data_IF_636755480243
#
_entry.id   IF_636755480243
#
_cell.length_a   1.000
_cell.length_b   1.000
_cell.length_c   1.000
_cell.angle_alpha   90.00
_cell.angle_beta   90.00
_cell.angle_gamma   90.00
#
_symmetry.space_group_name_H-M   'P 1'
#
loop_
_entity.id
_entity.type
_entity.pdbx_description
1 polymer ?
#
# COMPACT_ATOMS: atom_id res chain seq x y z
N UNK A 1 9.91 -18.80 -29.28
CA UNK A 1 8.82 -19.51 -28.60
C UNK A 1 8.37 -19.06 -27.55
N UNK A 2 7.43 -18.28 -27.16
CA UNK A 2 7.28 -17.55 -25.67
C UNK A 2 6.28 -18.82 -25.21
N UNK A 3 7.16 -19.94 -24.23
CA UNK A 3 5.94 -20.76 -23.61
C UNK A 3 5.37 -19.41 -22.52
N UNK A 4 4.35 -19.46 -22.80
CA UNK A 4 2.79 -18.82 -22.11
C UNK A 4 2.21 -19.64 -21.04
N UNK A 5 2.89 -19.52 -19.68
CA UNK A 5 2.79 -20.05 -18.41
C UNK A 5 1.42 -19.56 -17.87
N UNK A 6 1.25 -19.67 -17.33
CA UNK A 6 -0.24 -19.70 -16.49
C UNK A 6 -0.34 -18.47 -15.08
N UNK A 7 -0.75 -17.67 -15.08
CA UNK A 7 -0.76 -17.20 -13.78
C UNK A 7 -0.59 -17.64 -12.46
N UNK A 8 -1.42 -19.04 -12.50
CA UNK A 8 -1.87 -19.66 -11.46
C UNK A 8 -0.25 -20.83 -11.17
N UNK A 9 0.36 -20.97 -12.38
CA UNK A 9 1.69 -21.95 -12.19
C UNK A 9 2.45 -20.66 -11.77
N UNK A 10 2.79 -19.86 -12.54
CA UNK A 10 4.04 -19.05 -11.85
C UNK A 10 3.80 -18.89 -10.87
N UNK A 11 2.60 -18.05 -9.82
CA UNK A 11 2.12 -18.31 -8.29
C UNK A 11 3.09 -19.42 -8.07
N UNK A 12 2.33 -20.57 -7.93
CA UNK A 12 2.87 -21.65 -7.80
C UNK A 12 4.55 -21.97 -7.80
N UNK A 13 5.18 -21.96 -8.63
CA UNK A 13 6.81 -21.36 -8.89
C UNK A 13 7.23 -20.37 -7.79
N UNK A 14 6.56 -19.39 -7.78
CA UNK A 14 7.34 -18.70 -6.72
C UNK A 14 7.34 -18.72 -5.58
N UNK A 15 6.12 -19.47 -5.15
CA UNK A 15 6.13 -19.93 -3.55
C UNK A 15 6.74 -20.97 -3.44
N UNK A 16 7.04 -21.75 -4.21
CA UNK A 16 8.04 -22.90 -4.12
C UNK A 16 9.36 -22.69 -3.53
N UNK A 17 9.88 -20.99 -4.35
CA UNK A 17 11.01 -20.47 -4.09
C UNK A 17 11.24 -19.46 -2.94
N UNK A 18 9.98 -19.10 -2.80
CA UNK A 18 10.28 -18.10 -1.76
C UNK A 18 9.82 -18.29 -0.44
N UNK A 19 8.62 -19.52 -0.19
CA UNK A 19 7.61 -19.69 0.77
C UNK A 19 8.62 -20.76 1.68
N UNK A 20 8.99 -22.06 0.37
CA UNK A 20 9.89 -23.18 0.66
C UNK A 20 10.91 -23.25 0.64
N UNK A 21 11.61 -22.33 -0.13
CA UNK A 21 13.50 -22.74 0.44
C UNK A 21 13.42 -22.90 -1.10
N UNK A 22 13.11 -23.52 -1.95
CA UNK A 22 13.63 -24.50 -3.20
C UNK A 22 14.63 -23.86 -3.68
N UNK A 23 15.69 -24.71 -3.86
CA UNK A 23 16.70 -23.76 -5.25
C UNK A 23 16.08 -23.74 -6.58
N UNK A 24 16.31 -22.83 -7.18
CA UNK A 24 16.13 -23.04 -8.70
C UNK A 24 16.38 -24.26 -9.34
N UNK A 25 17.50 -24.92 -9.15
CA UNK A 25 18.42 -25.67 -9.97
C UNK A 25 16.86 -26.91 -9.48
N UNK A 26 16.52 -27.48 -8.61
CA UNK A 26 15.56 -28.44 -8.14
C UNK A 26 13.94 -27.92 -8.71
N UNK A 27 13.47 -27.07 -8.71
CA UNK A 27 12.43 -26.35 -9.79
C UNK A 27 12.74 -26.52 -11.15
N UNK A 28 13.76 -26.23 -11.50
CA UNK A 28 13.86 -26.51 -13.07
C UNK A 28 14.39 -27.79 -13.47
N UNK A 29 14.56 -28.41 -12.44
CA UNK A 29 14.46 -30.04 -12.70
C UNK A 29 13.30 -30.76 -12.46
N UNK A 30 12.47 -30.17 -12.17
CA UNK A 30 11.17 -31.42 -11.43
C UNK A 30 10.36 -30.38 -12.51
N UNK A 31 9.98 -28.94 -12.51
CA UNK A 31 8.56 -28.31 -13.50
C UNK A 31 9.27 -28.20 -14.91
N UNK A 32 10.72 -28.11 -15.50
CA UNK A 32 10.98 -27.55 -16.89
C UNK A 32 10.90 -26.34 -16.84
N UNK A 33 11.36 -25.69 -15.98
CA UNK A 33 11.02 -24.58 -16.79
C UNK A 33 12.48 -23.93 -16.43
N UNK A 34 13.00 -22.76 -17.28
CA UNK A 34 14.20 -22.20 -17.29
C UNK A 34 14.58 -21.22 -15.60
N UNK A 35 15.36 -21.34 -15.10
CA UNK A 35 15.87 -20.12 -14.69
C UNK A 35 15.39 -18.85 -14.43
N UNK A 36 15.82 -18.10 -15.62
CA UNK A 36 15.84 -16.88 -15.86
C UNK A 36 13.98 -16.58 -16.00
N UNK A 37 13.23 -17.67 -16.03
CA UNK A 37 11.28 -17.33 -15.90
C UNK A 37 11.69 -17.26 -14.80
N UNK A 38 11.49 -18.16 -13.63
CA UNK A 38 11.45 -18.19 -12.62
C UNK A 38 12.24 -17.16 -11.98
N UNK A 39 13.39 -16.40 -11.91
CA UNK A 39 13.57 -15.22 -11.48
C UNK A 39 12.86 -13.85 -12.04
N UNK A 40 12.52 -13.64 -13.29
CA UNK A 40 11.46 -12.98 -13.84
C UNK A 40 10.18 -12.88 -13.00
N UNK A 41 9.87 -13.99 -12.69
CA UNK A 41 8.27 -14.65 -11.72
C UNK A 41 8.56 -13.73 -10.56
N UNK A 42 9.33 -14.15 -10.16
CA UNK A 42 9.82 -13.38 -8.64
C UNK A 42 10.02 -12.34 -8.81
N UNK A 43 10.63 -11.73 -9.53
CA UNK A 43 10.75 -10.15 -9.63
C UNK A 43 9.70 -9.60 -9.63
N UNK A 44 8.40 -9.99 -10.60
CA UNK A 44 7.22 -9.53 -11.19
C UNK A 44 6.28 -9.89 -9.77
N UNK A 45 5.97 -10.63 -8.99
CA UNK A 45 5.33 -10.92 -8.06
C UNK A 45 5.88 -10.35 -6.42
N UNK A 46 7.26 -9.92 -6.51
CA UNK A 46 7.86 -9.05 -5.62
C UNK A 46 7.29 -7.64 -6.22
N UNK A 47 7.18 -7.22 -7.19
CA UNK A 47 6.88 -5.63 -7.81
C UNK A 47 5.04 -5.65 -7.41
N UNK A 48 4.54 -6.57 -7.52
CA UNK A 48 3.17 -6.34 -7.40
C UNK A 48 2.38 -6.35 -6.12
N UNK A 49 3.33 -7.58 -5.60
CA UNK A 49 3.08 -7.31 -4.26
C UNK A 49 3.75 -5.61 -3.40
N UNK A 50 4.56 -5.20 -3.51
CA UNK A 50 5.06 -3.94 -3.25
C UNK A 50 4.11 -2.46 -3.61
N UNK A 51 3.53 -2.68 -5.04
CA UNK A 51 2.93 -1.57 -5.68
C UNK A 51 1.00 -2.08 -4.87
N UNK A 52 0.48 -3.28 -4.40
CA UNK A 52 -0.65 -3.47 -4.04
C UNK A 52 -0.54 -3.06 -2.38
N UNK A 53 0.84 -3.22 -1.76
CA UNK A 53 1.17 -2.40 -0.36
C UNK A 53 1.11 -0.93 -0.19
N UNK A 54 1.68 -0.10 -1.21
CA UNK A 54 1.49 1.36 -1.81
C UNK A 54 0.85 1.82 -1.71
N UNK A 55 -0.69 0.95 -2.44
CA UNK A 55 -1.40 1.69 -2.89
C UNK A 55 -2.39 1.52 -1.63
N UNK A 56 -2.21 0.57 -0.55
CA UNK A 56 -3.05 0.44 0.96
C UNK A 56 -2.74 1.48 1.50
N UNK A 57 -1.28 1.85 1.43
CA UNK A 57 -0.83 3.17 2.28
C UNK A 57 -0.97 4.25 2.11
N UNK A 58 -1.74 4.32 0.78
CA UNK A 58 -1.77 6.03 0.03
C UNK A 58 -3.34 6.19 0.31
N UNK A 59 -4.13 5.04 0.21
CA UNK A 59 -5.45 4.79 0.63
C UNK A 59 -5.91 5.10 1.99
N UNK A 60 -4.71 4.88 3.18
CA UNK A 60 -5.25 4.84 4.75
C UNK A 60 -4.54 6.34 4.86
N UNK A 61 -3.71 6.81 4.02
CA UNK A 61 -3.43 8.21 3.99
C UNK A 61 -4.13 9.33 4.05
N UNK A 62 -5.05 8.76 2.76
CA UNK A 62 -5.54 9.98 2.15
C UNK A 62 -6.67 10.23 2.70
N UNK A 63 -7.32 9.01 3.70
CA UNK A 63 -8.60 8.95 4.36
C UNK A 63 -8.26 9.19 5.60
N UNK A 64 -6.58 9.87 6.05
CA UNK A 64 -6.53 10.24 7.34
C UNK A 64 -6.41 11.55 7.13
N UNK A 65 -6.20 12.32 6.34
CA UNK A 65 -5.87 13.72 5.38
C UNK A 65 -7.24 13.97 5.18
N UNK A 66 -8.34 13.41 5.14
CA UNK A 66 -9.79 13.69 5.24
C UNK A 66 -10.37 13.74 6.19
N UNK A 67 -9.76 13.35 7.09
CA UNK A 67 -10.19 13.33 9.15
C UNK A 67 -9.82 14.60 9.60
N UNK A 68 -8.15 14.60 9.57
CA UNK A 68 -7.61 16.10 10.01
C UNK A 68 -8.17 17.21 9.61
N UNK A 69 -8.80 17.38 8.18
CA UNK A 69 -9.40 18.23 7.47
C UNK A 69 -10.37 19.09 7.98
N UNK A 70 -11.22 17.84 8.45
CA UNK A 70 -12.65 18.48 8.99
C UNK A 70 -12.42 18.76 10.34
N UNK A 71 -11.56 18.29 11.06
CA UNK A 71 -10.90 18.28 12.55
C UNK A 71 -10.69 19.21 12.62
N UNK A 72 -9.91 20.18 12.07
CA UNK A 72 -8.76 21.59 11.61
C UNK A 72 -10.09 22.43 11.05
N UNK A 73 -11.32 22.24 10.36
CA UNK A 73 -12.08 22.90 9.92
C UNK A 73 -13.19 23.10 11.14
N UNK A 74 -13.41 22.30 12.02
CA UNK A 74 -14.42 22.46 13.41
C UNK A 74 -13.57 23.28 14.70
N UNK A 75 -12.32 23.08 14.73
CA UNK A 75 -11.57 23.56 15.62
C UNK A 75 -11.38 25.13 14.95
N UNK A 76 -11.29 25.67 14.02
CA UNK A 76 -10.98 27.10 13.27
C UNK A 76 -12.68 27.51 13.87
N UNK A 77 -13.19 26.69 13.90
CA UNK A 77 -14.64 27.32 13.98
C UNK A 77 -15.30 27.74 15.08
N UNK A 78 -14.25 26.90 16.45
CA UNK A 78 -14.79 27.23 17.48
C UNK A 78 -13.81 28.21 17.88
N UNK A 79 -12.47 28.30 17.28
CA UNK A 79 -11.65 29.45 18.02
C UNK A 79 -12.36 30.62 17.01
N UNK A 80 -12.98 30.61 15.83
CA UNK A 80 -13.42 31.97 15.50
C UNK A 80 -14.78 32.21 16.30
N UNK A 81 -15.24 31.34 17.39
CA UNK A 81 -16.37 31.58 17.72
C UNK A 81 -16.06 32.34 19.18
N UNK A 82 -14.48 31.97 20.07
CA UNK A 82 -14.43 31.51 21.14
C UNK A 82 -13.90 33.29 21.02
N UNK A 83 -12.74 33.50 19.93
CA UNK A 83 -12.38 34.88 19.91
C UNK A 83 -13.53 36.14 19.76
N UNK A 84 -14.91 35.33 18.94
CA UNK A 84 -16.31 36.56 19.00
C UNK A 84 -16.48 37.20 20.42
N UNK A 85 -16.88 36.00 20.86
CA UNK A 85 -17.27 35.60 22.55
C UNK A 85 -16.00 36.65 23.38
N UNK A 86 -15.15 36.15 23.03
CA UNK A 86 -13.93 37.08 23.92
C UNK A 86 -14.02 38.75 23.57
N UNK A 87 -14.24 39.50 22.51
CA UNK A 87 -14.32 40.28 21.99
C UNK A 87 -15.53 40.74 22.54
N UNK A 88 -17.23 40.24 22.59
CA UNK A 88 -17.95 40.87 22.89
C UNK A 88 -18.09 41.25 24.58
N UNK A 89 -17.08 40.13 25.45
CA UNK A 89 -17.25 40.48 26.58
C UNK A 89 -16.17 41.62 26.94
N UNK A 90 -15.33 41.81 26.02
CA UNK A 90 -14.58 42.81 26.70
C UNK A 90 -15.13 44.13 26.23
N UNK A 91 -16.31 44.16 25.19
CA UNK A 91 -16.62 45.65 25.19
C UNK A 91 -17.49 46.19 26.16
N UNK A 92 -18.52 45.07 26.95
CA UNK A 92 -19.08 45.01 27.72
C UNK A 92 -18.59 45.65 29.00
N UNK A 93 -17.50 45.72 29.81
CA UNK A 93 -16.89 45.73 30.58
C UNK A 93 -15.86 47.32 30.68
N UNK A 94 -16.09 47.39 29.43
CA UNK A 94 -14.93 49.24 28.92
C UNK A 94 -16.26 49.77 28.98
#
# INVERSE_FOLDING_TARGET
MSQNYTPEFKKKIVRLHEEEGRTYKSITAEYGVSKASISKWCSEFSKECQASLQAKEDYDSMKENLRLKRENEELRKEIAFLKKAAAFFAKEIG
#
